data_IF_577649002546
#
_entry.id   IF_577649002546
#
_cell.length_a   1.000
_cell.length_b   1.000
_cell.length_c   1.000
_cell.angle_alpha   90.00
_cell.angle_beta   90.00
_cell.angle_gamma   90.00
#
_symmetry.space_group_name_H-M   'P 1'
#
loop_
_entity.id
_entity.type
_entity.pdbx_description
1 polymer ?
#
# COMPACT_ATOMS: atom_id res chain seq x y z
N UNK A 1 -15.94 -4.42 -12.27
CA UNK A 1 -15.38 -3.22 -12.06
C UNK A 1 -13.57 -3.56 -11.04
N UNK A 2 -13.01 -3.23 -12.01
CA UNK A 2 -11.34 -3.69 -11.82
C UNK A 2 -11.19 -3.91 -10.35
N UNK A 3 -10.96 -5.18 -9.26
CA UNK A 3 -10.58 -5.69 -8.62
C UNK A 3 -9.03 -5.55 -8.58
N UNK A 4 -8.59 -3.89 -7.92
CA UNK A 4 -7.44 -3.87 -7.17
C UNK A 4 -7.66 -4.71 -5.31
N UNK A 5 -7.43 -5.61 -5.42
CA UNK A 5 -6.41 -6.51 -4.18
C UNK A 5 -5.67 -5.70 -3.07
N UNK A 6 -5.77 -4.35 -3.09
CA UNK A 6 -5.35 -3.62 -2.06
C UNK A 6 -5.63 -4.21 -0.31
N UNK A 7 -5.01 -3.56 0.50
CA UNK A 7 -5.53 -4.09 1.72
C UNK A 7 -6.96 -3.06 2.26
N UNK A 8 -7.20 -2.48 1.83
CA UNK A 8 -8.42 -1.45 1.96
C UNK A 8 -9.43 -2.16 1.04
N UNK A 9 -9.38 -3.04 -0.03
CA UNK A 9 -10.74 -3.60 -1.28
C UNK A 9 -11.37 -4.41 -0.20
N UNK A 10 -11.46 -5.01 0.81
CA UNK A 10 -12.23 -5.65 1.58
C UNK A 10 -13.40 -5.05 2.40
N UNK A 11 -13.05 -4.17 2.83
CA UNK A 11 -13.40 -2.99 3.43
C UNK A 11 -14.51 -1.94 2.35
N UNK A 12 -14.01 -1.72 1.56
CA UNK A 12 -14.71 -0.99 0.46
C UNK A 12 -15.73 -1.84 -0.33
N UNK A 13 -15.65 -3.12 -0.37
CA UNK A 13 -16.61 -4.23 -0.88
C UNK A 13 -17.61 -4.32 0.08
N UNK A 14 -17.53 -4.32 1.13
CA UNK A 14 -18.88 -4.36 2.28
C UNK A 14 -19.05 -3.60 2.46
N UNK A 15 -18.63 -2.53 1.99
CA UNK A 15 -19.47 -0.59 2.59
C UNK A 15 -20.25 -1.03 1.27
N UNK A 16 -19.84 -1.49 0.16
CA UNK A 16 -20.75 -0.97 -1.23
C UNK A 16 -21.80 -2.27 -0.97
N UNK A 17 -21.26 -3.35 -0.35
CA UNK A 17 -22.57 -4.40 -0.66
C UNK A 17 -23.76 -4.03 0.52
N UNK A 18 -23.43 -2.80 1.93
CA UNK A 18 -24.49 -2.03 3.01
C UNK A 18 -24.92 -1.23 2.07
N UNK A 19 -23.73 -0.36 1.73
CA UNK A 19 -24.75 1.04 0.70
C UNK A 19 -26.07 0.29 -0.17
N UNK A 20 -25.54 -0.61 -1.57
CA UNK A 20 -26.44 -1.07 -2.08
C UNK A 20 -27.66 -1.82 -1.63
N UNK A 21 -27.58 -2.60 -0.09
CA UNK A 21 -29.08 -2.93 0.43
C UNK A 21 -29.83 -2.06 0.94
N UNK A 22 -28.91 -0.86 1.37
CA UNK A 22 -29.52 0.46 2.00
C UNK A 22 -30.24 1.33 0.97
N UNK A 23 -29.92 1.65 -0.13
CA UNK A 23 -30.52 2.00 -1.27
C UNK A 23 -31.20 1.15 -2.12
N UNK A 24 -31.38 -0.16 -1.65
CA UNK A 24 -32.75 -0.85 -1.98
C UNK A 24 -33.79 -0.62 -1.26
N UNK A 25 -33.60 -0.84 0.13
CA UNK A 25 -34.89 -0.27 1.61
C UNK A 25 -34.81 1.25 1.04
N UNK A 26 -34.30 2.16 0.73
CA UNK A 26 -34.12 3.88 0.76
C UNK A 26 -34.92 4.46 -0.75
N UNK A 27 -34.72 3.22 -1.73
CA UNK A 27 -35.70 3.57 -2.92
C UNK A 27 -36.93 4.54 -2.83
N UNK A 28 -37.68 3.85 -1.51
CA UNK A 28 -38.97 4.32 -1.64
C UNK A 28 -39.04 5.86 -0.72
N UNK A 29 -38.03 6.19 0.11
CA UNK A 29 -38.71 7.88 0.16
C UNK A 29 -37.44 9.12 0.62
N UNK A 30 -35.79 8.56 0.14
CA UNK A 30 -34.74 9.77 0.37
C UNK A 30 -34.28 9.88 -0.97
N UNK A 31 -34.76 10.68 -1.77
CA UNK A 31 -34.14 11.57 -3.26
C UNK A 31 -33.89 13.03 -2.76
N UNK A 32 -33.95 13.37 -1.52
CA UNK A 32 -33.30 14.91 -1.22
C UNK A 32 -32.52 14.84 0.13
N UNK A 33 -31.84 13.72 1.08
CA UNK A 33 -31.16 13.97 2.02
C UNK A 33 -29.16 14.07 1.58
N UNK A 34 -28.80 13.29 0.50
CA UNK A 34 -27.94 12.70 0.10
C UNK A 34 -26.40 13.91 -0.34
N UNK A 35 -26.98 15.24 0.13
CA UNK A 35 -25.60 16.13 -0.44
C UNK A 35 -25.01 15.92 0.96
N UNK A 36 -25.19 15.93 1.73
CA UNK A 36 -24.11 15.62 3.30
C UNK A 36 -23.64 14.48 3.31
N UNK A 37 -22.42 14.13 2.69
CA UNK A 37 -21.78 13.19 2.14
C UNK A 37 -20.53 12.33 3.33
N UNK A 38 -21.04 11.74 4.78
CA UNK A 38 -19.82 11.22 5.26
C UNK A 38 -18.52 10.37 4.49
N UNK A 39 -18.83 9.59 3.38
CA UNK A 39 -18.41 9.09 2.90
C UNK A 39 -16.98 9.44 1.90
N UNK A 40 -17.47 10.91 2.03
CA UNK A 40 -16.25 11.99 1.57
C UNK A 40 -15.06 12.37 2.78
N UNK A 41 -15.25 12.63 4.12
CA UNK A 41 -14.36 12.43 4.54
C UNK A 41 -13.56 11.42 5.41
N UNK A 42 -14.25 10.40 5.69
CA UNK A 42 -13.52 9.04 6.12
C UNK A 42 -12.38 8.94 4.57
N UNK A 43 -12.59 9.02 3.43
CA UNK A 43 -11.84 9.10 2.28
C UNK A 43 -10.57 9.63 2.52
N UNK A 44 -10.92 10.79 2.59
CA UNK A 44 -9.89 12.38 3.12
C UNK A 44 -8.83 11.90 3.73
N UNK A 45 -9.51 11.39 4.93
CA UNK A 45 -8.91 11.26 6.32
C UNK A 45 -7.59 10.01 5.90
N UNK A 46 -8.11 9.10 5.33
CA UNK A 46 -7.00 8.03 4.79
C UNK A 46 -5.70 8.87 3.93
N UNK A 47 -6.02 10.02 3.45
CA UNK A 47 -4.59 10.25 2.99
C UNK A 47 -3.92 11.56 4.29
N UNK A 48 -4.01 11.76 5.33
CA UNK A 48 -3.77 12.43 6.12
C UNK A 48 -2.41 11.44 6.76
N UNK A 49 -2.37 9.99 7.27
CA UNK A 49 -1.18 9.39 7.52
C UNK A 49 -0.27 9.56 6.23
N UNK A 50 -0.41 9.26 4.92
CA UNK A 50 -0.04 9.35 3.90
C UNK A 50 0.63 10.67 3.55
N UNK A 51 0.05 11.75 3.73
CA UNK A 51 1.03 13.31 3.89
C UNK A 51 1.62 13.23 4.91
N UNK A 52 1.46 13.29 6.25
CA UNK A 52 2.19 12.71 7.28
C UNK A 52 3.47 12.36 7.18
N UNK A 53 3.57 10.77 6.85
CA UNK A 53 4.80 10.03 6.63
C UNK A 53 5.65 10.84 5.64
N UNK A 54 4.92 11.43 4.06
CA UNK A 54 5.62 12.04 3.11
C UNK A 54 6.36 13.26 3.74
N UNK A 55 5.49 14.12 4.45
CA UNK A 55 6.09 15.36 5.35
C UNK A 55 7.38 14.91 5.82
N UNK A 56 6.91 14.19 6.89
CA UNK A 56 8.32 13.63 7.96
C UNK A 56 9.40 13.11 7.29
N UNK A 57 9.38 12.28 6.30
CA UNK A 57 10.59 11.39 5.39
C UNK A 57 11.14 12.55 4.39
N UNK A 58 10.48 13.81 4.22
CA UNK A 58 10.86 15.13 3.49
C UNK A 58 11.89 15.98 4.32
N UNK A 59 11.05 16.35 5.70
CA UNK A 59 12.03 17.30 6.51
C UNK A 59 13.15 16.22 6.87
N UNK A 60 13.27 15.13 7.46
CA UNK A 60 14.07 14.35 7.95
C UNK A 60 15.38 13.90 7.03
N UNK A 61 14.96 13.95 5.67
CA UNK A 61 16.00 12.76 5.13
C UNK A 61 16.37 13.49 3.83
N UNK A 62 15.76 14.80 3.12
CA UNK A 62 16.22 15.48 2.05
C UNK A 62 17.33 16.18 2.74
N UNK A 63 17.53 17.04 3.48
CA UNK A 63 18.76 17.93 3.99
C UNK A 63 19.97 17.19 3.73
N UNK A 64 20.32 15.95 3.78
CA UNK A 64 20.99 15.11 3.79
C UNK A 64 21.05 14.41 2.56
N UNK A 65 20.23 13.72 2.34
CA UNK A 65 20.75 12.87 0.97
C UNK A 65 19.42 12.83 0.18
N UNK A 66 19.25 13.59 -1.16
CA UNK A 66 17.96 14.13 -1.39
C UNK A 66 17.09 12.83 -2.59
N UNK A 67 18.38 11.73 -3.07
CA UNK A 67 17.95 10.93 -3.83
C UNK A 67 17.29 9.76 -3.48
N UNK A 68 18.10 9.21 -1.83
CA UNK A 68 17.38 8.76 -1.00
C UNK A 68 16.17 8.80 -0.33
N UNK A 69 15.79 10.26 -0.29
CA UNK A 69 14.82 11.08 0.09
C UNK A 69 13.67 10.44 -0.54
N UNK A 70 14.27 11.35 -1.84
CA UNK A 70 13.16 10.74 -3.17
C UNK A 70 12.54 9.33 -3.35
N UNK A 71 13.39 8.27 -2.98
CA UNK A 71 13.42 7.00 -2.91
C UNK A 71 12.65 6.36 -2.16
N UNK A 72 12.58 6.33 -0.63
CA UNK A 72 11.91 6.60 0.19
C UNK A 72 10.30 6.78 0.85
N UNK A 73 10.30 8.33 -0.10
CA UNK A 73 9.13 9.19 -0.11
C UNK A 73 8.09 8.65 -1.18
N UNK A 74 8.75 8.20 -2.36
CA UNK A 74 7.85 7.42 -3.78
C UNK A 74 7.83 5.47 -3.26
N UNK A 75 8.46 5.09 -2.51
CA UNK A 75 8.18 3.96 -1.82
C UNK A 75 7.17 3.80 -1.04
N UNK A 76 7.18 5.21 0.19
CA UNK A 76 5.70 5.47 1.07
C UNK A 76 4.93 5.58 0.60
N UNK A 77 4.59 6.43 -0.92
CA UNK A 77 3.28 6.88 -1.15
C UNK A 77 2.97 5.41 -2.13
N UNK A 78 3.90 4.66 -2.58
CA UNK A 78 3.43 3.37 -3.43
C UNK A 78 2.78 2.57 -2.72
N UNK A 79 3.61 2.35 -1.54
CA UNK A 79 2.93 1.20 -0.42
C UNK A 79 2.02 1.43 0.44
N UNK A 80 1.54 3.01 0.44
CA UNK A 80 -0.11 3.35 1.25
C UNK A 80 -1.05 3.58 0.00
N UNK A 81 -0.89 3.54 -1.33
CA UNK A 81 -1.68 3.85 -2.61
C UNK A 81 -2.90 2.93 -1.96
N UNK A 82 -4.34 3.18 -2.13
CA UNK A 82 -5.34 2.24 -2.36
C UNK A 82 -5.78 1.58 -3.51
N UNK A 83 -4.16 1.67 -4.19
CA UNK A 83 -4.59 0.71 -5.13
C UNK A 83 -2.95 0.17 -5.45
N UNK A 84 -2.78 -1.41 -6.20
CA UNK A 84 -1.91 -2.01 -6.46
C UNK A 84 -1.78 -2.23 -7.60
N UNK A 85 -0.95 -2.10 -8.18
CA UNK A 85 -0.46 -2.57 -9.98
C UNK A 85 0.76 -2.69 -9.92
N UNK A 86 1.49 -3.15 -10.07
CA UNK A 86 2.84 -3.88 -10.96
C UNK A 86 3.56 -2.55 -11.64
N UNK A 87 2.75 -1.66 -12.26
CA UNK A 87 3.36 -0.38 -12.83
C UNK A 87 4.12 0.72 -11.63
N UNK A 88 3.27 0.27 -10.25
CA UNK A 88 3.91 1.61 -9.21
C UNK A 88 5.21 0.48 -8.71
N UNK A 89 5.96 -0.62 -8.91
CA UNK A 89 6.66 -1.15 -8.96
C UNK A 89 8.44 -0.50 -9.39
N UNK A 90 8.03 -0.20 -10.81
CA UNK A 90 8.93 0.68 -11.62
C UNK A 90 9.16 2.14 -10.57
N UNK A 91 8.09 2.72 -10.21
CA UNK A 91 8.49 4.33 -10.20
C UNK A 91 9.23 4.16 -8.78
N UNK A 92 9.70 3.48 -7.62
CA UNK A 92 10.27 3.43 -6.61
C UNK A 92 11.81 2.77 -7.64
N UNK A 93 11.73 1.30 -8.35
CA UNK A 93 13.02 0.74 -8.68
C UNK A 93 13.74 1.89 -9.75
N UNK A 94 13.13 3.00 -10.43
CA UNK A 94 14.01 3.42 -11.31
C UNK A 94 14.97 4.39 -10.10
N UNK A 95 14.50 4.88 -9.22
CA UNK A 95 15.08 5.78 -8.36
C UNK A 95 16.50 4.96 -7.42
N UNK A 96 16.11 3.61 -7.33
CA UNK A 96 17.02 2.53 -6.47
C UNK A 96 18.23 2.17 -6.54
N UNK A 97 18.63 2.55 -7.79
CA UNK A 97 20.10 2.69 -8.04
C UNK A 97 21.08 4.04 -8.01
N UNK A 98 20.07 5.33 -7.58
CA UNK A 98 20.61 6.25 -7.25
C UNK A 98 21.16 6.20 -5.56
N UNK A 99 20.77 5.73 -5.22
CA UNK A 99 20.78 5.39 -3.39
C UNK A 99 21.33 4.39 -3.34
N UNK A 100 21.75 2.94 -4.27
CA UNK A 100 21.67 1.66 -3.89
C UNK A 100 23.43 0.97 -3.76
N UNK A 101 24.44 2.10 -3.92
CA UNK A 101 25.65 2.28 -3.64
C UNK A 101 25.92 2.56 -1.94
N UNK A 102 24.91 3.16 -1.15
CA UNK A 102 25.20 2.94 0.06
C UNK A 102 24.39 2.09 0.95
N UNK A 103 23.63 1.07 0.27
CA UNK A 103 23.16 0.15 0.68
C UNK A 103 23.47 -0.70 1.15
N UNK A 104 24.07 -1.81 2.78
CA UNK A 104 24.51 -3.37 3.08
C UNK A 104 23.69 -3.64 2.11
N UNK A 105 23.29 -4.25 1.03
CA UNK A 105 22.64 -5.28 0.30
C UNK A 105 22.73 -6.40 0.81
N UNK A 106 23.95 -7.42 1.86
CA UNK A 106 23.99 -8.13 2.49
C UNK A 106 23.39 -8.44 4.02
N UNK A 107 23.31 -7.65 4.72
CA UNK A 107 22.27 -7.61 5.69
C UNK A 107 21.59 -8.55 6.21
N UNK A 108 21.91 -9.39 7.13
CA UNK A 108 20.67 -10.84 7.09
C UNK A 108 19.09 -9.91 7.62
N UNK A 109 19.32 -8.40 7.94
CA UNK A 109 17.70 -8.26 8.11
C UNK A 109 17.15 -7.62 6.49
N UNK A 110 17.75 -7.25 5.23
CA UNK A 110 17.90 -6.76 4.32
C UNK A 110 16.73 -8.13 3.51
N UNK A 111 17.78 -8.71 3.42
CA UNK A 111 17.92 -10.22 3.32
C UNK A 111 16.94 -11.14 3.37
N UNK A 112 16.13 -11.02 4.95
CA UNK A 112 15.20 -11.77 5.44
C UNK A 112 13.66 -10.83 5.08
N UNK A 113 13.76 -9.42 4.53
CA UNK A 113 12.83 -8.74 4.08
C UNK A 113 12.58 -9.03 2.55
N UNK A 114 12.97 -9.18 1.59
CA UNK A 114 13.38 -9.22 0.45
C UNK A 114 12.79 -10.83 0.28
N UNK A 115 12.90 -11.90 0.86
CA UNK A 115 12.54 -13.24 1.46
C UNK A 115 11.11 -12.90 1.34
N UNK A 116 10.37 -12.08 2.68
CA UNK A 116 9.13 -12.09 2.95
C UNK A 116 8.57 -11.19 2.02
N UNK A 117 8.64 -10.46 1.58
CA UNK A 117 7.97 -9.75 0.12
C UNK A 117 8.00 -10.64 -0.76
N UNK A 118 8.54 -11.62 -1.10
CA UNK A 118 9.04 -12.20 -2.15
C UNK A 118 7.74 -13.08 -2.08
N UNK A 119 7.97 -14.18 -0.44
CA UNK A 119 6.63 -15.11 -0.19
C UNK A 119 5.38 -14.47 -0.55
N UNK A 120 5.47 -13.09 -0.17
CA UNK A 120 4.15 -12.43 -0.03
C UNK A 120 3.38 -12.12 -1.19
N UNK A 121 4.32 -11.82 -2.38
CA UNK A 121 4.00 -11.59 -3.23
C UNK A 121 3.35 -12.82 -4.30
N UNK A 122 3.88 -13.64 -4.28
CA UNK A 122 3.38 -15.08 -4.41
C UNK A 122 2.25 -15.46 -3.74
N UNK A 123 1.77 -15.35 -2.55
CA UNK A 123 0.98 -15.74 -1.61
C UNK A 123 -0.50 -14.65 -1.96
N UNK A 124 0.30 -13.63 -2.48
CA UNK A 124 -1.23 -11.97 -2.71
C UNK A 124 -1.69 -12.84 -4.22
N UNK A 125 -0.55 -12.95 -5.11
CA UNK A 125 -1.09 -13.06 -6.26
C UNK A 125 -1.56 -14.18 -6.44
N UNK A 126 -1.13 -15.69 -5.97
CA UNK A 126 -1.89 -16.82 -6.16
C UNK A 126 -3.22 -16.80 -5.51
N UNK A 127 -3.72 -15.71 -4.12
CA UNK A 127 -4.98 -15.93 -3.66
C UNK A 127 -5.66 -15.11 -4.71
N UNK A 128 -5.40 -13.99 -5.49
CA UNK A 128 -6.06 -13.27 -6.13
C UNK A 128 -6.29 -13.84 -7.24
N UNK A 129 -5.35 -14.65 -8.33
CA UNK A 129 -5.78 -16.07 -9.26
C UNK A 129 -6.65 -16.83 -8.62
N UNK A 130 -6.95 -17.43 -7.53
CA UNK A 130 -7.55 -18.38 -7.55
C UNK A 130 -8.99 -17.77 -6.99
N UNK A 131 -9.24 -16.00 -6.59
CA UNK A 131 -10.21 -15.80 -6.54
C UNK A 131 -10.86 -15.36 -8.08
N UNK A 132 -10.10 -14.54 -9.06
CA UNK A 132 -10.82 -14.05 -10.48
C UNK A 132 -11.15 -15.10 -11.23
N UNK A 133 -9.27 -15.91 -11.56
CA UNK A 133 -9.64 -16.76 -12.61
C UNK A 133 -10.61 -18.32 -12.70
N UNK A 134 -10.05 -18.56 -11.21
CA UNK A 134 -10.29 -20.13 -10.56
C UNK A 134 -12.03 -19.68 -9.90
N UNK A 135 -12.86 -18.48 -9.54
CA UNK A 135 -14.14 -18.44 -9.77
C UNK A 135 -13.83 -19.10 -7.85
N UNK A 136 -12.65 -18.91 -7.38
CA UNK A 136 -13.17 -19.65 -5.45
C UNK A 136 -13.46 -18.56 -4.30
N UNK A 137 -14.43 -19.16 -3.74
CA UNK A 137 -14.66 -18.07 -2.52
C UNK A 137 -13.67 -17.92 -1.49
N UNK A 138 -12.54 -17.24 -1.97
CA UNK A 138 -11.18 -17.21 -1.21
C UNK A 138 -11.13 -15.71 -0.42
N UNK A 139 -12.10 -14.80 -0.64
CA UNK A 139 -12.16 -13.35 -0.27
C UNK A 139 -11.30 -13.08 1.09
N UNK A 140 -11.61 -13.42 1.96
CA UNK A 140 -10.71 -13.17 3.22
C UNK A 140 -9.14 -13.74 3.15
N UNK A 141 -9.06 -14.28 2.28
CA UNK A 141 -7.76 -15.10 2.17
C UNK A 141 -7.06 -14.20 1.73
N UNK A 142 -7.53 -13.63 0.54
CA UNK A 142 -6.89 -12.63 -0.60
C UNK A 142 -6.62 -11.07 0.50
N UNK A 143 -7.86 -11.16 1.41
CA UNK A 143 -7.53 -9.73 2.11
C UNK A 143 -6.36 -9.99 2.91
N UNK A 144 -6.06 -11.14 3.54
CA UNK A 144 -5.17 -11.57 4.29
C UNK A 144 -4.02 -11.16 4.13
N UNK A 145 -3.63 -11.80 2.85
CA UNK A 145 -2.18 -11.82 1.86
C UNK A 145 -2.34 -10.04 1.68
N UNK A 146 -3.25 -10.02 1.54
CA UNK A 146 -2.98 -7.93 0.91
C UNK A 146 -2.32 -7.14 1.96
N UNK A 147 -2.96 -7.49 3.23
CA UNK A 147 -2.49 -7.43 4.60
C UNK A 147 -0.85 -7.90 5.06
N UNK A 148 -0.66 -8.76 4.82
CA UNK A 148 0.87 -9.29 4.71
C UNK A 148 1.70 -8.46 3.71
N UNK A 149 1.65 -8.70 2.43
CA UNK A 149 1.93 -7.99 1.58
C UNK A 149 2.35 -6.26 1.99
N UNK A 150 1.27 -5.61 2.22
CA UNK A 150 1.40 -4.44 2.72
C UNK A 150 2.56 -4.29 3.88
N UNK A 151 2.40 -5.49 4.97
CA UNK A 151 3.52 -5.34 5.95
C UNK A 151 5.02 -5.22 5.44
N UNK A 152 4.75 -6.85 4.29
CA UNK A 152 6.48 -7.06 3.74
C UNK A 152 7.15 -5.93 3.51
N UNK A 153 6.13 -4.77 2.32
CA UNK A 153 6.74 -3.79 2.02
C UNK A 153 7.38 -2.49 2.84
N UNK A 154 6.40 -2.53 4.18
CA UNK A 154 6.86 -1.70 5.02
C UNK A 154 8.00 -2.08 5.81
N UNK A 155 8.30 -3.38 6.10
CA UNK A 155 9.48 -3.82 6.44
C UNK A 155 10.67 -4.32 5.72
N UNK A 156 10.55 -3.96 4.44
CA UNK A 156 11.56 -3.75 3.90
C UNK A 156 11.85 -2.33 3.42
N UNK A 157 11.23 -1.35 3.37
CA UNK A 157 11.53 -0.23 3.55
C UNK A 157 12.08 0.08 4.45
N UNK A 158 11.95 -0.49 5.79
CA UNK A 158 12.54 -0.46 7.33
C UNK A 158 14.17 -0.55 7.43
N UNK A 159 14.08 -2.02 6.43
CA UNK A 159 15.29 -2.32 6.86
C UNK A 159 16.11 -1.75 5.76
N UNK A 160 15.49 -1.20 4.48
CA UNK A 160 16.13 -0.15 4.06
C UNK A 160 17.18 1.10 4.43
N UNK A 161 16.79 1.70 4.83
CA UNK A 161 16.48 2.82 5.88
C UNK A 161 17.75 2.28 7.25
N UNK A 162 17.32 1.67 7.45
CA UNK A 162 18.59 1.18 8.56
C UNK A 162 19.70 0.75 7.95
N UNK A 163 19.74 0.28 6.81
CA UNK A 163 20.81 -0.17 6.44
C UNK A 163 21.50 0.67 5.43
N UNK A 164 20.89 1.60 5.37
CA UNK A 164 21.23 2.99 4.69
C UNK A 164 22.66 3.60 5.09
N UNK A 165 23.65 3.35 4.60
CA UNK A 165 24.44 4.08 5.47
C UNK A 165 24.82 5.76 5.10
N UNK A 166 24.02 6.40 5.64
CA UNK A 166 23.94 7.85 5.72
C UNK A 166 24.58 8.35 6.85
N UNK A 167 26.47 8.83 6.71
CA UNK A 167 26.52 9.00 7.99
C UNK A 167 26.27 9.13 9.55
N UNK A 168 26.55 8.60 10.63
CA UNK A 168 26.86 8.36 11.87
C UNK A 168 27.73 9.79 11.83
N UNK A 169 27.35 10.63 12.58
CA UNK A 169 27.91 11.45 13.21
C UNK A 169 29.03 11.19 14.18
#
# INVERSE_FOLDING_TARGET
>A
HRHNYSSFWYWIYLARGRLEALISSVANEAVEGMANNPMSIVGRLLFIPQAVLILYTSLGLAPYDLAFALFVQTFLFVAQNKVITAQYFTWYLCLLPLCSDRIRWRSRRLVISLLLLGLSIVCWLGTAYCLEMRGMSVHRLVWLASIGFYGANIKLLGAIVHEYVGYKQ
#
